data_IF_176538271303
#
_entry.id   IF_176538271303
#
_cell.length_a   1.000
_cell.length_b   1.000
_cell.length_c   1.000
_cell.angle_alpha   90.00
_cell.angle_beta   90.00
_cell.angle_gamma   90.00
#
_symmetry.space_group_name_H-M   'P 1'
#
loop_
_entity.id
_entity.type
_entity.pdbx_description
1 polymer ?
#
# COMPACT_ATOMS: atom_id res chain seq x y z
N UNK A 1 20.28 -1.17 6.34
CA UNK A 1 21.63 -1.00 6.48
C UNK A 1 21.98 0.81 6.23
N UNK A 2 21.40 1.19 5.35
CA UNK A 2 21.53 3.14 5.17
C UNK A 2 20.29 3.62 5.29
N UNK A 3 19.05 2.99 5.00
CA UNK A 3 17.42 3.38 5.38
C UNK A 3 16.82 2.73 6.51
N UNK A 4 17.46 1.57 7.20
CA UNK A 4 17.09 1.63 8.13
C UNK A 4 17.42 2.17 9.56
N UNK A 5 18.40 3.48 9.28
CA UNK A 5 18.85 4.39 10.29
C UNK A 5 17.64 5.70 10.39
N UNK A 6 16.81 5.69 9.44
CA UNK A 6 15.59 6.58 8.84
C UNK A 6 14.39 6.21 9.86
N UNK A 7 14.24 5.22 10.52
CA UNK A 7 13.01 4.52 10.85
C UNK A 7 13.06 4.95 12.43
N UNK A 8 12.04 5.64 12.99
CA UNK A 8 11.47 6.33 14.14
C UNK A 8 11.90 5.19 15.40
N UNK A 9 12.52 5.98 15.90
CA UNK A 9 12.72 4.74 17.66
C UNK A 9 12.17 5.20 18.72
N UNK A 10 11.81 4.49 20.06
CA UNK A 10 11.13 4.86 20.72
C UNK A 10 12.04 5.76 21.50
N UNK A 11 13.25 5.96 21.63
CA UNK A 11 13.96 7.22 22.15
C UNK A 11 13.98 8.43 21.47
N UNK A 12 13.69 8.63 20.40
CA UNK A 12 13.60 9.50 18.89
C UNK A 12 12.35 10.27 19.56
N UNK A 13 11.00 9.69 20.25
CA UNK A 13 9.66 10.63 20.31
C UNK A 13 9.91 10.58 22.04
N UNK A 14 10.60 10.13 22.55
CA UNK A 14 10.68 10.10 23.95
C UNK A 14 11.74 11.37 24.60
N UNK A 15 12.89 11.70 23.76
CA UNK A 15 14.10 12.63 24.04
C UNK A 15 13.57 13.45 23.13
N UNK A 16 13.62 15.19 24.30
CA UNK A 16 13.55 16.13 23.47
C UNK A 16 14.92 16.32 22.05
N UNK A 17 14.73 16.89 21.18
CA UNK A 17 15.28 17.08 20.01
C UNK A 17 15.68 15.82 18.89
N UNK A 18 15.42 14.73 19.58
CA UNK A 18 15.96 13.45 18.51
C UNK A 18 14.98 13.17 17.36
N UNK A 19 13.89 13.54 17.27
CA UNK A 19 12.63 13.73 16.61
C UNK A 19 13.53 14.81 14.82
N UNK A 20 14.10 16.31 15.49
CA UNK A 20 14.75 16.98 14.52
C UNK A 20 16.04 16.15 14.29
N UNK A 21 16.65 15.91 14.95
CA UNK A 21 18.17 15.36 14.61
C UNK A 21 17.86 13.72 13.98
N UNK A 22 16.57 13.14 13.56
CA UNK A 22 16.32 12.56 13.27
C UNK A 22 15.88 13.12 11.72
N UNK A 23 15.01 14.11 11.77
CA UNK A 23 14.78 14.47 10.51
C UNK A 23 16.38 15.27 9.70
N UNK A 24 16.86 15.38 10.20
CA UNK A 24 18.18 15.93 9.53
C UNK A 24 19.10 14.61 9.00
N UNK A 25 19.39 13.58 9.92
CA UNK A 25 19.62 12.64 9.48
C UNK A 25 19.13 11.76 8.12
N UNK A 26 18.03 12.00 8.16
CA UNK A 26 16.65 11.91 7.05
C UNK A 26 16.74 12.38 5.73
N UNK A 27 17.19 13.52 5.97
CA UNK A 27 17.44 14.98 5.21
C UNK A 27 18.35 14.50 4.09
N UNK A 28 19.60 13.88 4.85
CA UNK A 28 21.03 13.53 4.10
C UNK A 28 20.81 12.16 3.84
N UNK A 29 20.48 11.55 4.20
CA UNK A 29 20.34 9.92 3.41
C UNK A 29 20.02 10.25 2.22
N UNK A 30 18.65 10.55 2.26
CA UNK A 30 17.09 10.83 1.15
C UNK A 30 18.30 11.86 -0.02
N UNK A 31 19.33 13.09 0.93
CA UNK A 31 19.69 13.46 -0.79
C UNK A 31 21.34 12.61 -1.39
N UNK A 32 21.69 11.41 -0.26
CA UNK A 32 22.87 10.90 -1.17
C UNK A 32 22.25 9.68 -1.55
N UNK A 33 20.99 8.79 -1.49
CA UNK A 33 20.31 8.19 -2.25
C UNK A 33 19.83 9.19 -3.40
N UNK A 34 19.18 9.83 -3.51
CA UNK A 34 19.11 11.38 -4.23
C UNK A 34 20.30 10.93 -5.33
N UNK A 35 21.12 11.57 -5.02
CA UNK A 35 22.81 11.58 -6.22
C UNK A 35 22.56 10.24 -6.47
N UNK A 36 22.75 9.01 -5.55
CA UNK A 36 23.10 7.46 -6.29
C UNK A 36 21.96 7.08 -7.32
N UNK A 37 21.08 7.46 -7.12
CA UNK A 37 19.84 7.07 -8.04
C UNK A 37 20.53 7.82 -9.55
N UNK A 38 20.65 9.26 -9.62
CA UNK A 38 20.86 9.80 -10.97
C UNK A 38 22.00 9.51 -11.29
N UNK A 39 23.09 8.92 -10.67
CA UNK A 39 24.44 8.40 -11.09
C UNK A 39 24.14 7.09 -11.68
N UNK A 40 23.37 5.86 -10.74
CA UNK A 40 22.74 4.52 -11.57
C UNK A 40 21.25 4.89 -11.44
N UNK A 41 20.90 4.67 -12.06
CA UNK A 41 19.15 4.60 -11.71
C UNK A 41 18.55 2.82 -11.23
N UNK A 42 19.65 2.16 -12.02
CA UNK A 42 19.31 0.54 -12.03
C UNK A 42 19.33 -0.08 -9.99
N UNK A 43 20.11 1.06 -9.19
CA UNK A 43 20.43 1.05 -8.22
C UNK A 43 18.97 0.92 -7.28
N UNK A 44 18.00 2.17 -7.75
CA UNK A 44 16.63 2.46 -7.41
C UNK A 44 15.94 1.10 -7.46
N UNK A 45 16.00 0.35 -8.79
CA UNK A 45 15.36 -0.62 -8.70
C UNK A 45 15.57 -1.61 -8.21
N UNK A 46 16.67 -2.28 -7.52
CA UNK A 46 17.46 -3.09 -7.11
C UNK A 46 16.63 -2.85 -5.28
N UNK A 47 16.86 -1.69 -4.83
CA UNK A 47 16.57 -1.30 -3.44
C UNK A 47 15.10 -1.60 -3.27
N UNK A 48 14.04 -0.95 -4.50
CA UNK A 48 12.79 -1.03 -3.89
C UNK A 48 12.36 -2.59 -4.41
N UNK A 49 13.04 -3.28 -5.14
CA UNK A 49 12.45 -5.11 -5.54
C UNK A 49 13.53 -5.67 -4.60
N UNK A 50 14.71 -5.34 -3.49
CA UNK A 50 14.89 -5.65 -2.21
C UNK A 50 13.93 -5.22 -0.84
N UNK A 51 12.99 -4.74 -0.90
CA UNK A 51 11.90 -3.82 -0.25
C UNK A 51 12.87 -3.46 1.23
N UNK A 52 11.96 -2.75 1.94
CA UNK A 52 12.45 -2.05 2.98
C UNK A 52 11.19 -1.82 3.73
N UNK A 53 11.21 -1.26 5.13
CA UNK A 53 9.85 -1.27 6.15
C UNK A 53 8.90 -0.20 5.69
N UNK A 54 7.30 -0.35 5.53
CA UNK A 54 6.87 0.06 4.90
C UNK A 54 6.53 1.83 5.61
N UNK A 55 6.81 1.81 6.84
CA UNK A 55 7.25 3.22 7.69
C UNK A 55 8.28 4.39 6.73
N UNK A 56 9.30 3.62 6.16
CA UNK A 56 10.33 4.53 5.27
C UNK A 56 9.33 4.55 3.68
N UNK A 57 8.57 4.62 3.16
CA UNK A 57 7.61 4.76 2.08
C UNK A 57 7.73 6.55 1.83
N UNK A 58 7.21 6.82 3.04
CA UNK A 58 6.78 8.13 2.95
C UNK A 58 7.88 8.65 3.00
N UNK A 59 8.71 8.87 3.85
CA UNK A 59 10.19 9.41 3.84
C UNK A 59 11.18 8.91 2.73
N UNK A 60 11.03 8.10 2.19
CA UNK A 60 11.62 7.68 0.75
C UNK A 60 11.28 8.47 -0.46
N UNK A 61 9.98 8.56 -0.54
CA UNK A 61 9.03 9.11 -1.95
C UNK A 61 9.46 10.74 -1.89
N UNK A 62 8.76 11.45 -0.32
CA UNK A 62 9.36 12.66 -0.53
C UNK A 62 10.62 13.00 -0.48
N UNK A 63 11.26 12.74 0.21
CA UNK A 63 12.95 12.65 0.44
C UNK A 63 13.54 12.75 -0.75
N UNK A 64 13.36 12.03 -1.44
CA UNK A 64 14.40 11.56 -2.68
C UNK A 64 13.70 11.78 -4.38
N UNK A 65 13.96 13.38 -4.62
CA UNK A 65 13.33 13.29 -5.94
C UNK A 65 13.09 12.42 -6.98
N UNK A 66 14.36 11.85 -7.37
CA UNK A 66 14.54 10.82 -8.51
C UNK A 66 13.83 10.03 -8.34
N UNK A 67 12.83 9.39 -7.15
CA UNK A 67 12.15 8.05 -6.87
C UNK A 67 10.65 8.10 -8.13
N UNK A 68 10.35 8.64 -8.71
CA UNK A 68 9.72 8.89 -9.48
C UNK A 68 10.18 7.77 -10.86
N UNK A 69 11.43 7.56 -10.99
CA UNK A 69 12.31 6.75 -11.72
C UNK A 69 11.81 5.12 -11.80
N UNK A 70 11.31 5.33 -10.29
CA UNK A 70 10.29 3.53 -9.90
C UNK A 70 9.42 2.99 -10.36
N UNK A 71 8.85 3.96 -10.72
CA UNK A 71 7.23 3.93 -11.84
C UNK A 71 7.43 2.82 -12.82
N UNK A 72 8.81 2.83 -13.06
CA UNK A 72 9.05 2.01 -14.86
C UNK A 72 9.28 0.44 -14.49
N UNK A 73 9.57 0.40 -13.09
CA UNK A 73 9.84 -1.13 -12.94
C UNK A 73 8.86 -1.18 -12.00
N UNK A 74 7.87 -0.68 -11.40
CA UNK A 74 6.83 -1.12 -10.77
C UNK A 74 5.55 -1.81 -11.31
N UNK A 75 5.41 -1.73 -12.51
CA UNK A 75 4.61 -3.18 -12.91
C UNK A 75 5.21 -4.38 -12.92
N UNK A 76 6.39 -4.71 -12.93
CA UNK A 76 7.40 -5.97 -12.55
C UNK A 76 7.55 -6.05 -11.19
N UNK A 77 7.43 -5.05 -10.78
CA UNK A 77 7.66 -5.79 -8.93
C UNK A 77 6.32 -5.78 -8.43
N UNK A 78 4.82 -5.80 -9.12
CA UNK A 78 4.11 -6.18 -8.91
C UNK A 78 3.40 -7.32 -9.68
N UNK A 79 4.30 -8.18 -10.76
CA UNK A 79 4.00 -9.42 -10.80
C UNK A 79 5.03 -10.48 -9.98
N UNK A 80 5.76 -9.78 -8.98
CA UNK A 80 6.56 -10.78 -8.25
C UNK A 80 5.51 -11.68 -7.87
N UNK A 81 6.24 -13.33 -7.60
CA UNK A 81 4.80 -14.38 -7.35
C UNK A 81 4.84 -14.03 -5.41
N UNK A 82 6.03 -13.48 -5.14
CA UNK A 82 5.67 -12.97 -3.67
C UNK A 82 4.76 -11.88 -3.06
N UNK A 83 2.95 -12.63 -1.98
CA UNK A 83 2.68 -11.77 -1.85
C UNK A 83 2.91 -10.20 -1.24
N UNK A 84 4.08 -10.56 -0.37
CA UNK A 84 4.57 -9.51 0.36
C UNK A 84 5.63 -8.17 -0.35
N UNK A 85 6.08 -8.92 -1.51
CA UNK A 85 6.69 -7.65 -2.72
C UNK A 85 5.38 -7.02 -3.33
N UNK A 86 4.08 -7.56 -3.69
CA UNK A 86 2.87 -7.33 -4.10
C UNK A 86 2.65 -6.20 -3.17
N UNK A 87 2.18 -6.41 -1.77
CA UNK A 87 2.11 -5.47 -1.12
C UNK A 87 3.04 -4.33 -1.08
N UNK A 88 4.80 -4.27 -1.33
CA UNK A 88 5.22 -3.33 -0.71
C UNK A 88 5.14 -2.57 -2.03
N UNK A 89 4.63 -2.88 -3.48
CA UNK A 89 4.72 -2.26 -4.68
C UNK A 89 3.30 -1.70 -4.78
N UNK A 90 2.52 -2.04 -4.17
CA UNK A 90 0.98 -1.55 -4.33
C UNK A 90 1.30 0.01 -3.38
N UNK A 91 1.66 -0.19 -2.07
CA UNK A 91 2.22 0.96 -1.29
C UNK A 91 3.11 2.35 -1.64
N UNK A 92 4.29 1.30 -2.58
CA UNK A 92 4.54 2.73 -2.97
C UNK A 92 3.92 2.97 -4.12
N UNK A 93 3.46 1.83 -4.96
CA UNK A 93 2.53 2.94 -5.99
C UNK A 93 1.84 4.04 -5.20
N UNK A 94 1.16 4.07 -4.36
CA UNK A 94 0.34 4.66 -3.81
C UNK A 94 1.38 6.44 -3.08
N UNK A 95 2.02 6.19 -2.52
CA UNK A 95 3.03 6.90 -2.27
C UNK A 95 3.48 7.99 -3.08
N UNK A 96 3.94 7.73 -4.49
CA UNK A 96 4.52 7.78 -6.00
C UNK A 96 3.54 8.66 -6.36
N UNK A 97 2.00 7.90 -6.59
CA UNK A 97 1.07 8.67 -6.73
C UNK A 97 0.43 9.89 -5.83
N UNK A 98 0.44 9.85 -4.84
CA UNK A 98 -0.13 11.28 -4.26
C UNK A 98 1.37 11.65 -4.44
N UNK A 99 2.55 11.93 -4.54
CA UNK A 99 3.72 12.70 -4.71
C UNK A 99 4.19 13.56 -6.02
N UNK A 100 3.24 12.59 -6.90
CA UNK A 100 3.72 12.38 -8.64
C UNK A 100 2.52 12.02 -9.81
N UNK A 101 1.35 13.09 -9.39
CA UNK A 101 -0.03 12.74 -9.96
C UNK A 101 0.82 12.61 -11.33
N UNK A 102 0.96 11.50 -11.98
CA UNK A 102 1.25 12.12 -13.69
C UNK A 102 -0.04 10.61 -14.51
N UNK A 103 -0.07 11.18 -15.79
CA UNK A 103 -0.84 10.38 -16.44
C UNK A 103 -0.22 8.59 -16.44
N UNK A 104 1.08 8.64 -16.29
CA UNK A 104 1.96 7.34 -16.27
C UNK A 104 1.84 6.61 -14.87
N UNK A 105 1.29 7.31 -14.20
CA UNK A 105 1.15 6.62 -12.61
C UNK A 105 -0.01 6.08 -12.50
N UNK A 106 -1.10 6.73 -12.94
CA UNK A 106 -2.84 6.87 -13.04
C UNK A 106 -2.47 5.26 -13.96
N UNK A 107 -2.00 5.37 -15.02
CA UNK A 107 -2.04 3.96 -15.68
C UNK A 107 -1.26 2.64 -14.83
N UNK A 108 -0.62 2.65 -14.28
CA UNK A 108 0.09 1.58 -13.53
C UNK A 108 -1.23 1.29 -12.40
N UNK A 109 -1.72 2.50 -11.55
CA UNK A 109 -2.75 2.08 -10.87
C UNK A 109 -4.02 1.98 -11.49
N UNK A 110 -4.36 1.98 -12.30
CA UNK A 110 -5.05 0.83 -13.54
C UNK A 110 -5.16 -0.68 -13.08
N UNK A 111 -3.57 -0.86 -13.94
CA UNK A 111 -2.87 -2.09 -14.20
C UNK A 111 -2.92 -2.44 -12.90
N UNK A 112 -2.56 -1.93 -11.14
CA UNK A 112 -2.79 -2.26 -9.84
C UNK A 112 -4.04 -2.90 -9.59
N UNK A 113 -5.17 -1.93 -10.02
CA UNK A 113 -6.45 -2.62 -9.89
C UNK A 113 -7.07 -3.63 -10.67
N UNK A 114 -6.90 -3.88 -11.97
CA UNK A 114 -6.73 -4.93 -12.35
C UNK A 114 -6.24 -6.61 -11.76
N UNK A 115 -5.32 -6.20 -11.63
CA UNK A 115 -4.07 -7.58 -10.47
C UNK A 115 -4.36 -7.79 -9.10
N UNK A 116 -5.53 -6.87 -8.76
CA UNK A 116 -6.23 -7.11 -6.81
C UNK A 116 -7.86 -7.98 -7.49
N UNK A 117 -8.19 -6.82 -8.57
CA UNK A 117 -9.65 -8.35 -9.00
C UNK A 117 -8.87 -9.51 -9.28
N UNK A 118 -8.13 -9.49 -9.72
CA UNK A 118 -7.68 -10.85 -11.00
C UNK A 118 -7.03 -11.76 -9.41
N UNK A 119 -6.23 -11.65 -7.89
CA UNK A 119 -5.75 -12.08 -7.06
C UNK A 119 -7.03 -12.31 -6.08
N UNK A 120 -8.48 -11.62 -5.97
CA UNK A 120 -9.17 -11.55 -5.25
C UNK A 120 -9.46 -13.47 -5.13
N UNK A 121 -9.69 -13.59 -7.10
CA UNK A 121 -10.33 -14.84 -6.72
C UNK A 121 -9.37 -16.24 -6.79
N UNK A 122 -7.85 -16.18 -7.12
CA UNK A 122 -6.52 -16.33 -7.43
C UNK A 122 -5.51 -17.25 -6.18
N UNK A 123 -6.16 -16.61 -4.95
CA UNK A 123 -5.35 -16.37 -3.72
C UNK A 123 -6.24 -16.99 -2.90
N UNK A 124 -5.76 -17.86 -1.96
CA UNK A 124 -5.93 -19.07 -0.76
C UNK A 124 -6.64 -17.65 -0.04
N UNK A 125 -7.89 -18.16 0.95
CA UNK A 125 -8.56 -16.84 1.81
C UNK A 125 -7.35 -16.51 3.21
N UNK A 126 -6.51 -17.17 3.95
CA UNK A 126 -5.40 -16.39 4.57
C UNK A 126 -4.56 -15.45 3.57
N UNK A 127 -4.26 -15.57 2.42
CA UNK A 127 -3.29 -14.78 1.84
C UNK A 127 -3.99 -13.76 1.88
N UNK A 128 -5.11 -14.11 1.02
CA UNK A 128 -6.15 -12.76 1.25
C UNK A 128 -6.66 -11.41 2.12
N UNK A 129 -6.37 -12.26 3.18
CA UNK A 129 -6.55 -11.36 4.53
C UNK A 129 -5.55 -10.85 4.65
N UNK A 130 -4.28 -11.21 4.66
CA UNK A 130 -2.69 -10.66 4.30
C UNK A 130 -2.55 -9.80 3.71
N UNK A 131 -2.79 -9.93 2.02
CA UNK A 131 -2.71 -9.11 1.18
C UNK A 131 -3.69 -7.72 1.32
N UNK A 132 -4.73 -7.92 1.41
CA UNK A 132 -5.77 -6.72 1.62
C UNK A 132 -5.74 -5.89 3.01
N UNK A 133 -5.29 -6.37 3.89
CA UNK A 133 -5.49 -5.90 5.08
C UNK A 133 -4.11 -4.40 4.86
N UNK A 134 -2.94 -5.05 4.15
CA UNK A 134 -1.88 -4.06 4.51
C UNK A 134 -2.29 -3.12 2.90
N UNK A 135 -3.13 -3.33 1.87
CA UNK A 135 -2.88 -2.66 0.84
C UNK A 135 -4.52 -1.10 1.03
N UNK A 136 -5.23 -1.82 1.58
CA UNK A 136 -6.91 -0.96 1.57
C UNK A 136 -6.45 0.35 2.25
N UNK A 137 -5.44 0.57 3.11
CA UNK A 137 -4.89 1.97 3.11
C UNK A 137 -4.67 2.47 1.96
N UNK A 138 -3.54 2.05 0.96
CA UNK A 138 -3.19 2.41 0.29
C UNK A 138 -3.76 3.20 -1.25
N UNK A 139 -5.68 2.46 -1.43
CA UNK A 139 -6.27 2.40 -1.77
C UNK A 139 -6.75 3.74 -2.05
N UNK A 140 -7.08 4.34 -0.53
CA UNK A 140 -7.39 5.75 -0.34
C UNK A 140 -6.70 6.73 -1.15
N UNK A 141 -5.18 6.36 -1.18
CA UNK A 141 -4.13 7.08 -1.07
C UNK A 141 -4.50 7.47 -2.83
N UNK A 142 -4.53 6.32 -3.52
CA UNK A 142 -4.55 6.44 -4.72
C UNK A 142 -5.94 7.24 -5.18
N UNK A 143 -6.59 7.20 -5.05
CA UNK A 143 -8.44 7.58 -4.80
C UNK A 143 -8.10 8.76 -4.88
N UNK A 144 -7.68 9.41 -3.48
CA UNK A 144 -6.82 10.80 -3.36
C UNK A 144 -5.63 11.32 -4.66
N UNK A 145 -5.29 10.94 -4.62
CA UNK A 145 -4.16 11.29 -5.80
C UNK A 145 -5.06 11.32 -7.42
N UNK A 146 -6.26 10.12 -7.70
CA UNK A 146 -6.47 10.10 -9.12
C UNK A 146 -8.09 10.11 -8.30
N UNK A 147 -9.04 11.13 -8.10
CA UNK A 147 -10.18 10.93 -8.09
C UNK A 147 -11.28 10.01 -9.24
N UNK A 148 -10.64 9.77 -10.51
CA UNK A 148 -11.59 9.29 -11.68
C UNK A 148 -11.42 7.50 -11.06
N UNK A 149 -10.41 7.35 -10.37
CA UNK A 149 -10.45 6.02 -10.17
C UNK A 149 -11.47 5.53 -8.50
N UNK A 150 -12.11 6.90 -8.11
CA UNK A 150 -12.97 6.63 -6.61
C UNK A 150 -13.87 5.78 -6.99
N UNK A 151 -14.36 5.56 -8.06
CA UNK A 151 -15.32 4.45 -8.38
C UNK A 151 -15.12 2.66 -8.94
N UNK A 152 -14.38 2.83 -9.41
CA UNK A 152 -13.39 1.46 -9.45
C UNK A 152 -13.05 1.34 -7.98
N UNK A 153 -12.39 1.67 -7.17
CA UNK A 153 -12.07 1.36 -6.26
C UNK A 153 -13.10 0.94 -5.22
N UNK A 154 -14.21 1.95 -5.21
CA UNK A 154 -15.46 1.60 -4.20
C UNK A 154 -15.76 0.13 -5.06
N UNK A 155 -15.78 -0.31 -6.09
CA UNK A 155 -16.38 -1.43 -6.69
C UNK A 155 -15.50 -2.59 -6.46
N UNK A 156 -14.17 -2.00 -6.22
CA UNK A 156 -13.36 -3.17 -5.59
C UNK A 156 -13.59 -3.70 -4.70
N UNK A 157 -13.78 -2.58 -3.34
CA UNK A 157 -14.19 -2.90 -2.11
C UNK A 157 -15.56 -3.41 -1.63
N UNK A 158 -16.54 -3.32 -2.55
CA UNK A 158 -17.91 -4.24 -2.76
C UNK A 158 -17.64 -5.27 -2.75
N UNK A 159 -16.85 -5.52 -3.93
CA UNK A 159 -16.77 -7.44 -4.52
C UNK A 159 -15.72 -7.79 -3.51
N UNK A 160 -14.68 -7.13 -2.50
CA UNK A 160 -13.76 -7.67 -1.91
C UNK A 160 -14.72 -8.04 -0.65
N UNK A 161 -15.51 -7.37 0.07
CA UNK A 161 -16.66 -7.74 1.24
C UNK A 161 -17.33 -8.82 0.81
N UNK A 162 -17.80 -9.02 -0.38
CA UNK A 162 -18.29 -9.74 -0.88
C UNK A 162 -18.30 -11.16 -0.67
N UNK A 163 -17.16 -11.22 -1.26
CA UNK A 163 -15.89 -12.62 -0.93
C UNK A 163 -16.04 -12.58 0.34
N UNK A 164 -15.90 -11.65 1.26
CA UNK A 164 -15.34 -12.01 2.62
C UNK A 164 -16.32 -12.84 3.24
N UNK A 165 -17.14 -12.19 3.39
CA UNK A 165 -19.11 -12.43 3.45
C UNK A 165 -19.35 -13.63 3.29
N UNK A 166 -19.07 -14.00 1.86
CA UNK A 166 -19.30 -15.24 1.52
C UNK A 166 -19.01 -16.65 2.37
N UNK A 167 -17.22 -16.36 2.59
CA UNK A 167 -16.52 -16.91 3.15
C UNK A 167 -16.84 -17.19 4.67
N UNK A 168 -16.82 -16.20 5.53
CA UNK A 168 -17.46 -16.00 6.85
C UNK A 168 -18.55 -16.59 7.12
N UNK A 169 -19.64 -16.56 6.30
CA UNK A 169 -20.83 -17.88 6.29
C UNK A 169 -20.66 -19.21 6.34
N UNK A 170 -19.43 -19.17 5.09
CA UNK A 170 -19.35 -20.78 5.13
C UNK A 170 -18.41 -21.37 6.05
N UNK A 171 -17.37 -20.81 6.82
CA UNK A 171 -16.66 -21.06 7.61
C UNK A 171 -17.69 -20.78 9.16
N UNK A 172 -18.54 -20.46 9.40
CA UNK A 172 -19.26 -20.71 10.73
C UNK A 172 -19.95 -21.77 10.03
N UNK A 173 -20.89 -22.06 9.49
CA UNK A 173 -21.43 -23.15 9.01
C UNK A 173 -20.79 -24.37 9.01
N UNK A 174 -19.44 -24.96 8.56
CA UNK A 174 -18.38 -25.94 9.10
C UNK A 174 -18.13 -26.07 10.52
N UNK A 175 -17.59 -24.71 10.95
CA UNK A 175 -17.48 -24.62 12.64
C UNK A 175 -18.60 -25.18 13.37
N UNK A 176 -20.23 -25.38 13.32
CA UNK A 176 -21.28 -25.47 14.02
C UNK A 176 -21.18 -27.19 13.57
N UNK A 177 -21.04 -27.60 12.17
CA UNK A 177 -21.37 -28.33 12.25
C UNK A 177 -20.40 -29.89 11.71
N UNK A 178 -19.24 -29.45 11.74
CA UNK A 178 -17.86 -30.62 11.42
C UNK A 178 -17.05 -30.34 12.47
N UNK A 179 -16.48 -29.94 13.10
CA UNK A 179 -15.24 -29.65 13.83
C UNK A 179 -14.22 -29.46 12.98
N UNK A 180 -14.34 -28.83 11.90
CA UNK A 180 -13.45 -28.17 11.16
C UNK A 180 -12.29 -27.35 11.57
N UNK A 181 -10.96 -27.48 11.34
CA UNK A 181 -9.96 -26.34 11.68
C UNK A 181 -9.81 -25.79 10.09
N UNK A 182 -11.29 -25.17 9.89
CA UNK A 182 -10.73 -24.19 8.93
C UNK A 182 -9.85 -23.41 8.33
N UNK A 183 -9.39 -23.71 7.23
CA UNK A 183 -8.13 -22.68 6.73
C UNK A 183 -9.12 -20.75 7.25
N UNK A 184 -10.00 -20.69 7.29
CA UNK A 184 -10.85 -19.22 7.23
C UNK A 184 -11.21 -19.01 8.69
N UNK A 185 -10.16 -18.38 9.37
CA UNK A 185 -10.83 -17.47 10.56
C UNK A 185 -11.71 -16.69 10.06
N UNK A 186 -12.90 -16.89 11.20
CA UNK A 186 -14.21 -15.91 11.09
C UNK A 186 -13.87 -14.33 11.58
N UNK A 187 -12.47 -13.97 12.45
CA UNK A 187 -12.58 -12.83 13.07
C UNK A 187 -11.31 -11.99 11.68
N UNK A 188 -10.77 -12.75 10.96
CA UNK A 188 -9.92 -12.00 10.18
C UNK A 188 -10.83 -11.99 9.17
N UNK A 189 -11.75 -12.55 8.65
CA UNK A 189 -12.72 -12.50 7.85
C UNK A 189 -13.67 -10.78 8.05
N UNK A 190 -14.23 -10.85 8.98
CA UNK A 190 -14.97 -9.82 10.03
C UNK A 190 -14.06 -8.57 9.53
N UNK A 191 -12.30 -8.72 9.92
CA UNK A 191 -11.66 -7.64 9.98
C UNK A 191 -11.38 -6.78 8.92
N UNK A 192 -11.46 -7.93 7.80
CA UNK A 192 -11.27 -6.85 5.94
C UNK A 192 -12.64 -6.31 5.91
N UNK A 193 -13.76 -6.60 6.62
CA UNK A 193 -14.70 -6.04 6.19
C UNK A 193 -14.80 -4.90 6.65
N UNK A 194 -15.06 -4.60 7.79
CA UNK A 194 -14.60 -3.65 8.66
C UNK A 194 -13.27 -2.37 8.45
N UNK A 195 -12.12 -2.96 8.03
CA UNK A 195 -11.62 -2.13 7.16
C UNK A 195 -12.00 -1.75 5.34
N UNK A 196 -12.40 -2.43 4.94
CA UNK A 196 -12.75 -1.87 4.09
C UNK A 196 -14.35 -1.15 3.71
N UNK A 197 -14.67 -1.03 4.83
CA UNK A 197 -15.83 -0.06 5.23
C UNK A 197 -15.42 1.09 5.75
N UNK A 198 -14.15 1.28 6.45
CA UNK A 198 -13.33 2.34 6.98
C UNK A 198 -12.71 3.16 5.62
N UNK A 199 -11.56 2.75 4.51
CA UNK A 199 -11.57 2.60 3.34
C UNK A 199 -12.72 3.42 2.82
N UNK A 200 -13.58 2.97 2.46
CA UNK A 200 -14.81 3.31 1.80
C UNK A 200 -15.36 4.98 2.18
N UNK A 201 -15.54 4.79 3.33
CA UNK A 201 -15.56 6.62 4.21
C UNK A 201 -14.57 7.31 3.69
N UNK A 202 -13.40 6.94 3.69
CA UNK A 202 -12.05 7.75 3.74
C UNK A 202 -12.14 8.37 2.17
N UNK A 203 -12.57 7.13 1.34
CA UNK A 203 -12.68 8.24 -0.12
C UNK A 203 -13.91 8.97 -0.57
N UNK A 204 -14.40 8.53 0.38
CA UNK A 204 -15.78 9.55 -0.04
C UNK A 204 -15.29 10.72 0.76
N UNK A 205 -14.85 10.74 1.76
CA UNK A 205 -14.50 11.94 2.88
C UNK A 205 -13.24 13.05 2.23
N UNK A 206 -12.53 12.26 1.82
CA UNK A 206 -10.99 13.07 1.17
C UNK A 206 -10.65 12.43 -0.13
N UNK A 207 -11.41 12.12 -0.88
CA UNK A 207 -11.91 12.28 -2.43
C UNK A 207 -13.30 13.40 -3.20
N UNK A 208 -14.31 12.48 -2.84
CA UNK A 208 -15.36 13.06 -3.23
C UNK A 208 -15.89 14.30 -2.55
N UNK A 209 -15.74 14.43 -1.47
CA UNK A 209 -16.43 15.80 -0.67
C UNK A 209 -15.41 16.75 -0.66
N UNK A 210 -14.25 16.48 -0.95
CA UNK A 210 -13.10 17.47 -1.25
C UNK A 210 -13.71 18.80 -1.90
N UNK A 211 -13.81 19.85 -0.70
CA UNK A 211 -14.19 20.96 -1.00
C UNK A 211 -12.92 22.03 -1.31
N UNK A 212 -11.90 21.60 -1.16
CA UNK A 212 -10.69 22.43 -1.62
C UNK A 212 -10.14 21.69 -2.78
N UNK A 213 -10.30 22.46 -3.84
CA UNK A 213 -9.82 21.76 -5.31
C UNK A 213 -8.31 22.63 -5.45
N UNK A 214 -7.87 23.40 -4.99
CA UNK A 214 -6.60 24.18 -5.22
C UNK A 214 -5.83 24.98 -3.82
N UNK A 215 -4.75 24.30 -3.50
CA UNK A 215 -3.76 25.17 -2.78
C UNK A 215 -2.26 24.94 -3.50
#
# INVERSE_FOLDING_TARGET
>A
MLLETCLETKEDSETPGQLLALQEVRSLVCSYLHQVFIVDPSLAKLIHFQGYPSELLPVTVRGIPSAHICLDSLPELMQQPSVTKQIFAIQLLSQLSLQYALPKSLNICVTALNLLYALLGAISPRQRVRLFKEILPALTQISEAFPPLAEDIVQFLIQLSRVALSQASLASYFHDHLTWDSEINESETREISELAQVVFNDIITRTVLKTNIYN
#
